data_IF_731561093549
#
_entry.id   IF_731561093549
#
_cell.length_a   1.000
_cell.length_b   1.000
_cell.length_c   1.000
_cell.angle_alpha   90.00
_cell.angle_beta   90.00
_cell.angle_gamma   90.00
#
_symmetry.space_group_name_H-M   'P 1'
#
loop_
_entity.id
_entity.type
_entity.pdbx_description
1 polymer ?
#
# COMPACT_ATOMS: atom_id res chain seq x y z
N UNK A 1 -3.83 19.08 -1.03
CA UNK A 1 -3.58 18.42 -0.88
C UNK A 1 -4.07 17.34 -1.92
N UNK A 2 -4.03 17.62 -3.16
CA UNK A 2 -4.34 17.09 -4.63
C UNK A 2 -3.56 15.13 -4.61
N UNK A 3 -4.46 14.49 -4.34
CA UNK A 3 -3.81 13.17 -4.38
C UNK A 3 -3.04 12.79 -5.52
N UNK A 4 -2.45 13.47 -6.65
CA UNK A 4 -2.26 13.20 -7.58
C UNK A 4 -0.64 12.44 -7.96
N UNK A 5 0.05 13.18 -6.71
CA UNK A 5 1.39 11.71 -6.80
C UNK A 5 1.90 11.43 -5.11
N UNK A 6 1.21 11.01 -3.80
CA UNK A 6 1.90 10.52 -3.27
C UNK A 6 2.76 9.64 -3.05
N UNK A 7 3.76 9.02 -4.05
CA UNK A 7 4.84 8.46 -4.40
C UNK A 7 5.89 9.41 -4.35
N UNK A 8 6.01 10.84 -5.13
CA UNK A 8 6.69 11.66 -5.19
C UNK A 8 6.63 12.48 -3.53
N UNK A 9 5.52 13.05 -3.26
CA UNK A 9 6.04 13.24 -1.41
C UNK A 9 6.48 11.96 -0.33
N UNK A 10 6.14 10.88 -0.92
CA UNK A 10 7.10 10.41 -0.10
C UNK A 10 8.55 9.85 -0.41
N UNK A 11 9.34 10.42 -1.41
CA UNK A 11 10.19 9.84 -1.75
C UNK A 11 11.03 11.18 -1.96
N UNK A 12 10.65 12.47 -2.37
CA UNK A 12 10.75 13.37 -2.02
C UNK A 12 11.69 14.11 -3.03
N UNK A 13 11.53 13.71 -4.51
CA UNK A 13 11.98 13.79 -5.73
C UNK A 13 12.03 15.52 -5.80
N UNK A 14 13.50 15.82 -5.98
CA UNK A 14 13.54 17.98 -6.30
C UNK A 14 12.24 18.36 -7.16
N UNK A 15 12.23 17.47 -8.17
CA UNK A 15 11.15 17.79 -9.58
C UNK A 15 9.77 17.63 -8.95
N UNK A 16 9.00 17.67 -8.32
CA UNK A 16 7.77 17.62 -7.93
C UNK A 16 6.76 18.74 -8.01
N UNK A 17 5.88 19.00 -8.03
CA UNK A 17 5.00 20.01 -8.09
C UNK A 17 4.69 19.70 -7.00
N UNK A 18 5.46 20.22 -5.42
CA UNK A 18 4.84 20.04 -4.82
C UNK A 18 3.51 21.30 -4.11
N UNK A 19 2.52 21.52 -3.30
CA UNK A 19 1.45 22.09 -2.99
C UNK A 19 2.49 22.79 -1.71
N UNK A 20 2.53 23.66 -1.45
CA UNK A 20 2.64 24.58 0.05
C UNK A 20 3.10 23.86 0.97
N UNK A 21 1.79 22.71 1.22
CA UNK A 21 1.64 21.50 2.46
C UNK A 21 2.23 20.43 2.21
N UNK A 22 3.23 20.30 1.13
CA UNK A 22 3.87 18.87 1.02
C UNK A 22 5.09 18.54 2.37
N UNK A 23 4.60 18.19 3.10
CA UNK A 23 5.06 17.53 4.37
C UNK A 23 5.01 15.51 3.85
N UNK A 24 6.02 14.99 4.53
CA UNK A 24 5.82 13.58 4.09
C UNK A 24 5.09 12.71 5.68
N UNK A 25 5.44 13.85 6.69
CA UNK A 25 4.45 13.44 7.76
C UNK A 25 3.05 13.48 7.70
N UNK A 26 2.57 14.69 6.60
CA UNK A 26 1.04 14.96 6.58
C UNK A 26 0.51 13.92 5.53
N UNK A 27 1.15 13.21 4.90
CA UNK A 27 1.06 12.26 3.58
C UNK A 27 0.22 10.81 4.60
N UNK A 28 1.43 10.24 5.64
CA UNK A 28 1.31 9.34 6.73
C UNK A 28 0.13 9.80 7.39
N UNK A 29 0.40 10.44 8.19
CA UNK A 29 -0.98 10.74 8.74
C UNK A 29 -2.23 11.02 8.77
N UNK A 30 -2.41 11.14 7.26
CA UNK A 30 -3.89 11.59 6.21
C UNK A 30 -3.77 9.48 6.34
N UNK A 31 -3.26 9.08 5.72
CA UNK A 31 -2.87 7.33 5.57
C UNK A 31 -3.75 6.34 6.75
N UNK A 32 -2.82 7.41 7.84
CA UNK A 32 -2.98 6.13 9.53
C UNK A 32 -4.46 7.19 9.99
N UNK A 33 -4.82 8.43 9.51
CA UNK A 33 -6.16 8.47 10.13
C UNK A 33 -7.40 8.16 9.86
N UNK A 34 -7.22 7.28 8.41
CA UNK A 34 -8.20 7.21 8.32
C UNK A 34 -8.44 5.57 7.17
N UNK A 35 -7.47 5.74 6.21
CA UNK A 35 -7.30 4.30 5.16
C UNK A 35 -7.06 3.36 5.42
N UNK A 36 -5.75 3.47 6.25
CA UNK A 36 -5.04 2.00 6.69
C UNK A 36 -5.77 1.93 7.98
N UNK A 37 -5.85 2.30 9.00
CA UNK A 37 -7.29 1.55 10.10
C UNK A 37 -8.44 1.33 9.48
N UNK A 38 -9.18 1.42 8.40
CA UNK A 38 -10.44 1.00 8.26
C UNK A 38 -10.07 -0.10 7.34
N UNK A 39 -9.04 -0.21 6.21
CA UNK A 39 -8.61 -1.39 5.42
C UNK A 39 -8.40 -2.79 5.90
N UNK A 40 -7.52 -2.12 7.01
CA UNK A 40 -6.86 -3.35 7.76
C UNK A 40 -8.59 -4.32 8.72
N UNK A 41 -9.76 -3.16 9.29
CA UNK A 41 -9.99 -3.56 9.77
C UNK A 41 -11.09 -4.56 9.24
N UNK A 42 -11.56 -4.27 7.90
CA UNK A 42 -12.17 -4.56 6.92
C UNK A 42 -11.41 -6.06 6.73
N UNK A 43 -10.28 -6.02 6.09
CA UNK A 43 -9.49 -7.41 5.70
C UNK A 43 -9.53 -8.41 7.21
N UNK A 44 -9.01 -7.53 8.51
CA UNK A 44 -9.01 -8.88 9.86
C UNK A 44 -10.29 -9.30 9.83
N UNK A 45 -11.85 -8.47 9.82
CA UNK A 45 -12.94 -9.62 9.82
C UNK A 45 -13.77 -9.55 8.92
N UNK A 46 -13.50 -10.14 7.38
CA UNK A 46 -13.63 -11.00 6.35
C UNK A 46 -12.93 -11.89 6.88
N UNK A 47 -13.84 -13.39 6.62
CA UNK A 47 -13.97 -14.65 6.68
C UNK A 47 -13.26 -15.14 5.04
N UNK A 48 -13.42 -14.10 4.18
CA UNK A 48 -12.59 -14.68 3.15
C UNK A 48 -11.30 -13.48 3.20
N UNK A 49 -10.81 -14.11 1.78
CA UNK A 49 -9.15 -13.35 1.85
C UNK A 49 -9.00 -12.12 0.63
N UNK A 50 -10.66 -11.62 0.06
CA UNK A 50 -11.01 -10.83 -0.39
C UNK A 50 -11.55 -9.78 0.22
N UNK A 51 -11.78 -8.46 -0.34
CA UNK A 51 -12.43 -7.01 0.47
C UNK A 51 -13.71 -6.92 0.08
N UNK A 52 -14.91 -7.99 -0.69
CA UNK A 52 -16.12 -7.74 -1.37
C UNK A 52 -16.54 -8.99 -1.30
N UNK A 53 -16.17 -10.32 -1.38
CA UNK A 53 -16.36 -11.07 -1.94
C UNK A 53 -15.76 -12.17 -1.91
N UNK A 54 -16.18 -13.25 -2.07
CA UNK A 54 -15.46 -15.18 -1.71
C UNK A 54 -14.74 -14.97 -3.35
N UNK A 55 -14.53 -13.75 -4.06
CA UNK A 55 -13.45 -13.86 -5.22
C UNK A 55 -13.03 -12.90 -4.93
N UNK A 56 -11.78 -12.58 -5.97
CA UNK A 56 -10.93 -10.86 -6.26
C UNK A 56 -11.97 -10.12 -6.87
N UNK A 57 -12.06 -9.15 -6.51
CA UNK A 57 -12.74 -8.22 -7.75
C UNK A 57 -11.62 -6.96 -7.98
N UNK A 58 -12.24 -5.76 -8.49
CA UNK A 58 -11.62 -4.55 -8.82
C UNK A 58 -10.80 -3.96 -7.55
N UNK A 59 -11.66 -4.01 -6.30
CA UNK A 59 -11.30 -3.47 -5.11
C UNK A 59 -10.19 -3.77 -4.54
N UNK A 60 -9.79 -5.46 -4.58
CA UNK A 60 -8.85 -5.75 -4.27
C UNK A 60 -7.01 -5.43 -4.97
N UNK A 61 -7.47 -4.97 -6.52
CA UNK A 61 -6.24 -4.32 -6.93
C UNK A 61 -6.43 -2.79 -6.61
N UNK A 62 -7.62 -2.39 -6.83
CA UNK A 62 -7.13 -1.43 -6.51
C UNK A 62 -6.45 -0.59 -5.05
N UNK A 63 -6.60 -1.16 -4.06
CA UNK A 63 -6.15 -1.57 -2.59
C UNK A 63 -4.77 -1.69 -3.20
N UNK A 64 -4.19 -2.92 -4.17
CA UNK A 64 -2.68 -3.00 -4.53
C UNK A 64 -2.25 -1.99 -5.24
N UNK A 65 -2.77 -1.38 -6.13
CA UNK A 65 -2.14 -0.22 -6.86
C UNK A 65 -2.21 1.18 -5.74
N UNK A 66 -2.52 1.27 -4.97
CA UNK A 66 -2.78 2.03 -3.57
C UNK A 66 -1.39 1.89 -2.55
N UNK A 67 -1.30 0.82 -2.24
CA UNK A 67 -0.26 0.17 -1.38
C UNK A 67 0.86 -0.17 -1.68
N UNK A 68 0.52 -1.17 -2.55
CA UNK A 68 2.25 -1.76 -3.60
C UNK A 68 3.45 -0.72 -3.38
N UNK A 69 3.33 0.96 -3.57
CA UNK A 69 4.31 1.16 -4.08
C UNK A 69 4.84 1.79 -2.13
N UNK A 70 3.73 2.36 -1.28
CA UNK A 70 4.08 2.43 -0.04
C UNK A 70 4.92 1.45 0.54
N UNK A 71 4.16 0.23 0.57
CA UNK A 71 4.75 -0.96 0.97
C UNK A 71 6.44 -1.13 0.54
N UNK A 72 6.51 -0.73 -0.55
CA UNK A 72 8.21 -0.81 -1.39
C UNK A 72 8.76 0.25 -0.32
N UNK A 73 8.58 1.78 -0.52
CA UNK A 73 9.56 2.55 -0.04
C UNK A 73 9.24 3.00 1.15
N UNK A 74 7.74 2.35 1.85
CA UNK A 74 7.76 2.61 3.22
C UNK A 74 8.04 1.53 4.24
N UNK A 75 8.23 0.01 3.89
CA UNK A 75 7.79 -1.08 4.03
C UNK A 75 7.50 -1.21 6.25
N UNK A 76 8.14 -0.26 6.84
CA UNK A 76 7.94 -0.25 8.47
C UNK A 76 6.33 0.14 8.85
N UNK A 77 5.95 0.91 8.29
CA UNK A 77 4.58 1.56 8.42
C UNK A 77 3.61 -0.05 8.58
N UNK A 78 4.01 -0.68 7.44
CA UNK A 78 2.83 -1.76 7.43
C UNK A 78 2.86 -2.57 8.71
N UNK A 79 4.39 -2.48 9.29
CA UNK A 79 4.27 -3.90 10.59
C UNK A 79 2.94 -3.67 11.43
N UNK A 80 2.33 -2.06 11.71
CA UNK A 80 1.04 -2.00 12.24
C UNK A 80 -0.52 -2.80 11.32
N UNK A 81 0.11 -2.88 10.38
CA UNK A 81 -1.51 -3.09 9.54
C UNK A 81 -0.90 -4.41 8.61
N UNK A 82 -0.60 -5.52 9.10
CA UNK A 82 -0.06 -6.87 8.62
C UNK A 82 -1.36 -7.50 7.45
N UNK A 83 -2.51 -7.21 7.36
CA UNK A 83 -3.60 -8.14 7.24
C UNK A 83 -3.53 -7.48 5.63
N UNK A 84 -2.84 -5.90 5.35
CA UNK A 84 -2.77 -4.97 4.15
C UNK A 84 -1.96 -5.43 3.74
N UNK A 85 -0.19 -5.49 4.61
CA UNK A 85 0.32 -6.47 3.83
C UNK A 85 0.31 -7.53 3.58
N UNK A 86 -0.25 -8.54 4.13
CA UNK A 86 -0.23 -9.92 3.20
C UNK A 86 -1.23 -9.79 2.19
N UNK A 87 -2.76 -8.98 2.36
CA UNK A 87 -3.29 -8.92 1.22
C UNK A 87 -3.05 -8.46 -0.50
N UNK A 88 -1.79 -7.46 0.26
CA UNK A 88 -1.25 -7.05 -1.31
C UNK A 88 -0.56 -7.76 -1.76
N UNK A 89 0.56 -8.26 -0.73
CA UNK A 89 1.69 -9.56 -1.47
C UNK A 89 1.22 -10.71 -2.33
N UNK A 90 -0.05 -11.27 -1.31
CA UNK A 90 -0.92 -12.90 -2.13
C UNK A 90 -1.23 -12.17 -3.40
N UNK A 91 -1.63 -10.90 -3.63
CA UNK A 91 -2.30 -10.16 -5.47
C UNK A 91 -0.69 -10.26 -6.26
N UNK A 92 0.54 -9.31 -5.55
CA UNK A 92 1.29 -9.07 -6.35
C UNK A 92 1.96 -10.33 -6.95
N UNK A 93 2.21 -11.69 -6.00
CA UNK A 93 2.46 -12.86 -6.40
C UNK A 93 1.75 -13.55 -7.52
N UNK A 94 0.70 -13.11 -7.84
CA UNK A 94 0.28 -13.71 -8.76
C UNK A 94 0.64 -13.66 -10.49
N UNK A 95 1.10 -14.87 -11.40
CA UNK A 95 1.23 -14.23 -12.45
C UNK A 95 0.83 -13.34 -13.62
N UNK A 96 -0.99 -13.06 -13.28
CA UNK A 96 -1.41 -12.54 -13.95
C UNK A 96 -1.10 -11.04 -13.90
N UNK A 97 -0.31 -10.54 -12.75
CA UNK A 97 -0.48 -9.24 -12.47
C UNK A 97 1.64 -8.72 -12.52
N UNK A 98 2.05 -9.65 -13.00
CA UNK A 98 3.84 -9.76 -12.99
C UNK A 98 4.03 -8.28 -14.31
N UNK A 99 5.07 -7.08 -13.51
CA UNK A 99 5.30 -6.33 -14.05
C UNK A 99 3.68 -5.56 -14.41
N UNK A 100 2.40 -5.79 -13.85
CA UNK A 100 1.58 -4.94 -13.48
C UNK A 100 1.59 -4.14 -12.17
N UNK A 101 1.65 -4.77 -11.41
CA UNK A 101 1.76 -4.35 -9.82
C UNK A 101 2.98 -4.16 -9.51
N UNK A 102 3.62 -2.93 -8.59
CA UNK A 102 4.93 -3.07 -8.17
C UNK A 102 5.17 -3.90 -7.09
N UNK A 103 6.34 -4.01 -7.10
CA UNK A 103 7.27 -5.48 -6.55
C UNK A 103 7.02 -5.57 -5.03
N UNK A 104 6.42 -6.23 -3.88
CA UNK A 104 6.26 -6.35 -2.85
C UNK A 104 7.64 -6.95 -2.70
N UNK A 105 8.74 -6.50 -2.12
CA UNK A 105 9.78 -7.52 -2.03
C UNK A 105 10.04 -8.14 -0.46
N UNK A 106 10.08 -9.22 -0.58
CA UNK A 106 10.17 -9.65 0.72
C UNK A 106 11.53 -8.93 1.22
N UNK A 107 11.69 -8.79 2.91
CA UNK A 107 13.39 -8.61 3.49
C UNK A 107 13.83 -9.54 2.80
N UNK A 108 14.80 -9.79 2.06
CA UNK A 108 15.75 -10.78 2.19
C UNK A 108 16.95 -10.52 3.46
N UNK A 109 16.19 -12.09 4.28
CA UNK A 109 17.08 -12.25 5.20
C UNK A 109 18.39 -12.44 4.73
N UNK A 110 19.62 -11.56 4.66
CA UNK A 110 21.07 -11.65 4.94
C UNK A 110 21.35 -12.46 5.76
N UNK A 111 21.36 -13.42 5.39
CA UNK A 111 22.50 -14.31 6.32
C UNK A 111 23.46 -13.93 6.49
N UNK A 112 23.87 -13.54 7.74
CA UNK A 112 25.57 -13.20 8.03
C UNK A 112 25.81 -15.01 8.16
#
# INVERSE_FOLDING_TARGET
MHIKNWLDHLDHREDHDCDDFCDSDNAISYLESYLLPTIEDILRRNTSLWLSSNKMTWCDLLVCCLFNPIIYHCPRLFDRYPNIFLHNKQIAQMDEFMGFLYNIREKRRLSF
#
